data_IF_945141315240
#
_entry.id   IF_945141315240
#
_cell.length_a   1.000
_cell.length_b   1.000
_cell.length_c   1.000
_cell.angle_alpha   90.00
_cell.angle_beta   90.00
_cell.angle_gamma   90.00
#
_symmetry.space_group_name_H-M   'P 1'
#
loop_
_entity.id
_entity.type
_entity.pdbx_description
1 polymer ?
#
# COMPACT_ATOMS: atom_id res chain seq x y z
N UNK A 1 11.79 -9.58 23.49
CA UNK A 1 11.19 -8.48 22.88
C UNK A 1 11.82 -8.41 21.05
N UNK A 2 13.10 -8.22 20.76
CA UNK A 2 13.57 -8.10 19.57
C UNK A 2 12.93 -8.62 18.54
N UNK A 3 13.05 -9.98 18.21
CA UNK A 3 12.38 -10.56 17.78
C UNK A 3 10.90 -10.32 16.90
N UNK A 4 10.44 -9.89 17.83
CA UNK A 4 8.69 -9.73 17.51
C UNK A 4 8.67 -8.09 16.62
N UNK A 5 9.73 -7.51 16.65
CA UNK A 5 9.91 -6.42 15.78
C UNK A 5 9.86 -6.68 14.36
N UNK A 6 11.03 -7.39 14.41
CA UNK A 6 11.43 -8.24 12.38
C UNK A 6 9.57 -8.75 12.20
N UNK A 7 9.24 -9.47 13.46
CA UNK A 7 8.03 -10.01 12.46
C UNK A 7 7.08 -9.19 12.61
N UNK A 8 6.90 -7.66 12.99
CA UNK A 8 5.91 -6.81 12.70
C UNK A 8 6.22 -6.22 11.76
N UNK A 9 7.28 -5.78 11.25
CA UNK A 9 7.83 -5.17 10.42
C UNK A 9 7.41 -6.54 8.57
N UNK A 10 7.64 -7.29 8.89
CA UNK A 10 7.44 -8.44 8.05
C UNK A 10 5.87 -8.57 7.87
N UNK A 11 4.85 -8.50 8.94
CA UNK A 11 3.73 -8.63 8.76
C UNK A 11 2.98 -7.59 8.56
N UNK A 12 3.39 -6.12 8.83
CA UNK A 12 3.08 -4.82 8.42
C UNK A 12 2.85 -4.69 6.95
N UNK A 13 3.65 -5.53 5.88
CA UNK A 13 4.57 -4.95 4.82
C UNK A 13 3.75 -6.44 4.11
N UNK A 14 3.56 -7.39 4.37
CA UNK A 14 2.54 -8.95 3.63
C UNK A 14 1.06 -8.07 3.27
N UNK A 15 0.29 -7.13 3.67
CA UNK A 15 -0.54 -6.30 3.24
C UNK A 15 -0.36 -5.31 1.58
N UNK A 16 -0.62 -5.89 0.72
CA UNK A 16 -0.65 -4.92 -0.35
C UNK A 16 -1.54 -3.77 -0.08
N UNK A 17 -1.15 -2.78 0.28
CA UNK A 17 -1.94 -1.23 0.12
C UNK A 17 -2.11 -0.92 -1.60
N UNK A 18 -3.39 -0.93 -1.90
CA UNK A 18 -3.87 -1.18 -3.33
C UNK A 18 -4.37 0.80 -3.55
N UNK A 19 -3.35 1.09 -3.74
CA UNK A 19 -3.59 2.63 -3.96
C UNK A 19 -5.05 3.54 -4.94
N UNK A 20 -5.51 2.51 -5.47
CA UNK A 20 -6.64 2.94 -6.25
C UNK A 20 -7.96 2.10 -6.03
N UNK A 21 -7.98 1.15 -4.62
CA UNK A 21 -9.19 0.88 -4.37
C UNK A 21 -9.85 0.71 -5.48
N UNK A 22 -9.36 -0.55 -6.51
CA UNK A 22 -10.02 -0.60 -7.09
C UNK A 22 -10.93 -2.16 -7.19
N UNK A 23 -10.69 -2.74 -6.21
CA UNK A 23 -11.53 -4.14 -5.41
C UNK A 23 -13.00 -3.41 -4.48
N UNK A 24 -12.77 -2.55 -4.08
CA UNK A 24 -13.64 -1.81 -3.55
C UNK A 24 -14.54 -1.30 -4.04
N UNK A 25 -14.60 -0.54 -4.95
CA UNK A 25 -15.39 -0.30 -6.25
C UNK A 25 -16.40 -1.49 -7.06
N UNK A 26 -15.81 -2.36 -7.32
CA UNK A 26 -16.19 -3.34 -7.89
C UNK A 26 -16.75 -4.34 -6.44
N UNK A 27 -16.81 -4.21 -5.45
CA UNK A 27 -17.73 -4.95 -4.10
C UNK A 27 -18.90 -4.03 -4.63
N UNK A 28 -18.87 -2.89 -4.46
CA UNK A 28 -20.62 -2.03 -4.23
C UNK A 28 -20.60 -2.06 -6.44
N UNK A 29 -20.16 -1.92 -7.47
CA UNK A 29 -21.31 -1.64 -8.28
C UNK A 29 -21.98 -2.84 -8.69
N UNK A 30 -23.18 -2.52 -9.46
CA UNK A 30 -24.29 -3.49 -9.62
C UNK A 30 -23.68 -4.36 -10.79
N UNK A 31 -22.89 -3.28 -11.76
CA UNK A 31 -23.26 -3.73 -13.47
C UNK A 31 -21.64 -4.63 -13.40
N UNK A 32 -22.09 -6.01 -13.85
CA UNK A 32 -21.07 -6.84 -14.25
C UNK A 32 -20.29 -6.68 -15.33
N UNK A 33 -20.14 -5.82 -16.14
CA UNK A 33 -19.30 -4.88 -17.46
C UNK A 33 -18.47 -4.07 -16.13
N UNK A 34 -19.09 -3.46 -15.00
CA UNK A 34 -17.59 -2.34 -14.59
C UNK A 34 -17.26 -3.11 -14.26
N UNK A 35 -17.80 -3.93 -13.31
CA UNK A 35 -16.82 -5.57 -12.60
C UNK A 35 -15.58 -6.02 -13.21
N UNK A 36 -16.06 -6.25 -14.30
CA UNK A 36 -14.77 -7.25 -15.19
C UNK A 36 -13.82 -6.03 -15.70
N UNK A 37 -14.46 -4.73 -15.92
CA UNK A 37 -13.32 -3.85 -16.22
C UNK A 37 -12.16 -3.26 -15.13
N UNK A 38 -13.24 -3.24 -13.47
CA UNK A 38 -12.16 -3.03 -12.55
C UNK A 38 -11.50 -4.42 -12.07
N UNK A 39 -11.67 -5.76 -12.76
CA UNK A 39 -11.16 -6.73 -12.43
C UNK A 39 -9.84 -6.48 -13.56
N UNK A 40 -10.31 -6.59 -14.25
CA UNK A 40 -8.86 -6.31 -15.81
C UNK A 40 -8.27 -5.50 -15.58
N UNK A 41 -8.31 -4.16 -14.92
CA UNK A 41 -7.49 -3.09 -14.64
C UNK A 41 -6.77 -3.41 -13.81
N UNK A 42 -7.07 -4.54 -12.12
CA UNK A 42 -6.54 -4.88 -11.06
C UNK A 42 -5.58 -6.03 -11.22
N UNK A 43 -5.87 -6.55 -12.98
CA UNK A 43 -4.70 -7.80 -13.21
C UNK A 43 -3.30 -7.34 -14.01
N UNK A 44 -3.76 -6.37 -14.41
CA UNK A 44 -2.79 -5.52 -15.69
C UNK A 44 -1.93 -4.74 -14.75
N UNK A 45 -1.08 -5.15 -13.74
CA UNK A 45 0.23 -4.92 -13.41
C UNK A 45 1.51 -4.30 -14.19
N UNK A 46 0.95 -4.17 -15.66
CA UNK A 46 2.22 -3.28 -16.14
C UNK A 46 1.44 -1.71 -16.82
N UNK A 47 0.02 -1.78 -16.59
CA UNK A 47 -0.71 -0.37 -17.07
C UNK A 47 -0.17 0.76 -16.26
N UNK A 48 0.48 1.92 -16.17
CA UNK A 48 0.72 3.13 -15.26
C UNK A 48 -0.89 3.06 -14.25
N UNK A 49 -0.19 3.62 -13.02
CA UNK A 49 -1.60 3.51 -12.23
C UNK A 49 -2.48 4.96 -12.68
N UNK A 50 -1.78 5.99 -13.22
CA UNK A 50 -2.69 6.94 -13.36
C UNK A 50 -3.71 7.16 -14.35
N UNK A 51 -3.07 5.65 -15.16
CA UNK A 51 -4.15 6.06 -16.08
C UNK A 51 -5.53 4.80 -15.61
N UNK A 52 -4.85 3.94 -14.85
CA UNK A 52 -5.87 2.78 -13.97
C UNK A 52 -6.76 3.93 -13.07
N UNK A 53 -6.02 4.73 -12.95
CA UNK A 53 -7.24 5.85 -12.20
C UNK A 53 -8.07 6.57 -12.81
N UNK A 54 -8.12 7.12 -14.06
CA UNK A 54 -8.76 7.82 -14.87
C UNK A 54 -9.74 6.77 -15.91
N UNK A 55 -9.42 5.28 -15.60
CA UNK A 55 -10.84 4.37 -15.97
C UNK A 55 -11.48 4.43 -14.54
N UNK A 56 -10.68 4.11 -13.91
CA UNK A 56 -11.69 4.05 -12.06
C UNK A 56 -12.78 5.42 -12.24
N UNK A 57 -11.99 5.83 -11.96
CA UNK A 57 -12.72 7.95 -12.01
C UNK A 57 -14.08 7.83 -13.24
N UNK A 58 -13.82 7.54 -14.44
CA UNK A 58 -14.91 7.06 -15.49
C UNK A 58 -15.95 6.00 -14.98
N UNK A 59 -15.35 5.29 -14.56
CA UNK A 59 -16.36 4.43 -14.04
C UNK A 59 -17.18 4.75 -12.85
N UNK A 60 -16.85 5.03 -11.52
CA UNK A 60 -17.35 5.99 -10.38
C UNK A 60 -18.01 7.13 -11.18
N UNK A 61 -17.95 7.74 -11.73
CA UNK A 61 -18.67 9.06 -11.98
C UNK A 61 -20.19 8.78 -12.85
N UNK A 62 -19.69 7.30 -13.71
CA UNK A 62 -20.99 6.92 -14.01
C UNK A 62 -22.06 6.17 -12.83
N UNK A 63 -21.73 5.95 -11.96
CA UNK A 63 -22.51 5.18 -10.68
C UNK A 63 -23.48 6.19 -10.39
N UNK A 64 -24.59 5.61 -9.59
CA UNK A 64 -25.25 6.64 -8.81
C UNK A 64 -24.66 7.37 -7.40
N UNK A 65 -25.23 8.41 -7.08
CA UNK A 65 -24.71 9.25 -6.06
C UNK A 65 -24.34 8.60 -4.64
N UNK A 66 -25.28 7.25 -4.56
CA UNK A 66 -25.54 6.71 -3.56
C UNK A 66 -23.95 6.00 -3.48
N UNK A 67 -23.52 5.05 -4.44
CA UNK A 67 -22.47 4.57 -4.67
C UNK A 67 -21.43 5.05 -4.52
N UNK A 68 -21.12 6.42 -4.82
CA UNK A 68 -20.23 7.61 -4.93
C UNK A 68 -19.79 7.67 -3.38
N UNK A 69 -20.86 7.89 -2.67
CA UNK A 69 -20.36 8.05 -1.56
C UNK A 69 -20.34 7.23 -0.72
N UNK A 70 -21.05 5.82 -1.03
CA UNK A 70 -20.34 4.35 -0.19
C UNK A 70 -19.02 4.25 -0.67
N UNK A 71 -18.39 4.42 -1.80
CA UNK A 71 -16.97 4.31 -2.35
C UNK A 71 -15.75 5.49 -1.78
N UNK A 72 -16.42 6.60 -1.55
CA UNK A 72 -15.68 7.32 -0.85
C UNK A 72 -15.72 6.91 0.75
N UNK A 73 -16.32 7.05 1.37
CA UNK A 73 -16.20 6.46 2.84
C UNK A 73 -15.80 5.09 2.91
N UNK A 74 -15.80 4.00 1.99
CA UNK A 74 -14.78 2.79 2.15
C UNK A 74 -13.20 3.17 1.99
N UNK A 75 -13.07 4.14 1.41
CA UNK A 75 -11.34 4.80 1.17
C UNK A 75 -10.90 5.43 1.84
N UNK A 76 -11.99 6.26 2.28
CA UNK A 76 -11.15 7.50 3.98
C UNK A 76 -10.96 6.12 4.90
N UNK A 77 -11.95 5.38 5.16
CA UNK A 77 -11.53 4.29 6.42
C UNK A 77 -10.65 3.46 6.30
N UNK A 78 -10.33 3.21 4.65
CA UNK A 78 -9.17 2.47 5.02
C UNK A 78 -7.87 3.03 4.51
N UNK A 79 -7.66 4.61 4.22
CA UNK A 79 -6.76 4.95 4.30
C UNK A 79 -6.47 5.66 5.51
N UNK A 80 -7.34 5.89 6.59
CA UNK A 80 -6.86 6.23 7.77
C UNK A 80 -6.24 5.13 8.49
N UNK A 81 -6.95 3.85 8.39
CA UNK A 81 -6.16 2.67 8.59
C UNK A 81 -5.02 2.21 8.48
N UNK A 82 -4.50 2.76 7.30
CA UNK A 82 -3.20 2.46 6.96
C UNK A 82 -2.60 3.57 7.27
N UNK A 83 -2.84 4.92 7.16
CA UNK A 83 -1.87 6.08 7.83
C UNK A 83 -1.72 5.67 9.38
N UNK A 84 -2.72 5.10 10.16
CA UNK A 84 -2.82 4.71 11.43
C UNK A 84 -1.61 3.61 11.96
N UNK A 85 -1.98 2.36 11.05
CA UNK A 85 -0.22 1.46 10.78
C UNK A 85 1.21 1.80 10.82
N UNK A 86 0.76 2.69 9.69
CA UNK A 86 2.24 3.19 8.55
C UNK A 86 2.57 4.39 10.54
N UNK A 87 2.23 5.00 10.89
CA UNK A 87 2.50 5.73 12.16
C UNK A 87 2.71 5.43 13.62
N UNK A 88 1.98 3.79 13.80
CA UNK A 88 2.81 3.21 14.48
C UNK A 88 3.91 2.36 14.38
N UNK A 89 3.77 1.81 13.23
CA UNK A 89 5.26 0.98 12.44
C UNK A 89 6.36 2.33 12.56
N UNK A 90 6.07 3.68 12.49
CA UNK A 90 7.48 4.70 12.63
C UNK A 90 7.55 4.63 13.97
N UNK A 91 6.71 5.12 14.54
CA UNK A 91 6.57 5.29 16.31
C UNK A 91 7.95 4.07 16.89
N UNK A 92 7.47 2.72 16.36
CA UNK A 92 8.03 1.64 16.84
C UNK A 92 9.15 1.11 16.45
N UNK A 93 9.74 2.00 15.10
CA UNK A 93 11.13 1.69 14.63
C UNK A 93 12.04 2.64 15.23
N UNK A 94 13.41 1.73 16.10
CA UNK A 94 14.49 2.29 16.31
C UNK A 94 14.98 2.84 16.00
N UNK A 95 15.59 2.24 14.73
CA UNK A 95 16.38 2.92 13.55
C UNK A 95 15.93 4.04 12.34
N UNK A 96 16.79 5.09 12.88
CA UNK A 96 16.32 6.23 11.71
C UNK A 96 16.27 5.42 10.33
N UNK A 97 17.38 4.45 9.63
CA UNK A 97 17.12 4.10 8.12
C UNK A 97 15.84 3.62 8.25
N UNK A 98 15.25 2.18 9.08
CA UNK A 98 13.98 2.09 8.93
C UNK A 98 12.83 2.93 8.56
N UNK A 99 12.63 3.71 9.80
CA UNK A 99 12.21 4.96 9.62
C UNK A 99 11.91 5.58 8.32
N UNK A 100 13.17 5.77 7.21
CA UNK A 100 12.70 6.44 5.93
C UNK A 100 12.70 5.49 4.78
N UNK A 101 13.14 4.27 5.46
CA UNK A 101 12.69 3.01 4.32
C UNK A 101 10.88 3.29 4.19
N UNK A 102 10.45 3.01 5.63
CA UNK A 102 8.69 3.22 5.44
C UNK A 102 8.20 4.23 5.04
N UNK A 103 8.69 5.78 5.02
CA UNK A 103 8.46 7.10 4.36
C UNK A 103 8.57 6.70 2.90
N UNK A 104 9.60 6.16 2.12
CA UNK A 104 9.73 6.10 1.13
C UNK A 104 8.81 4.97 0.64
N UNK A 105 8.27 3.81 0.70
CA UNK A 105 7.38 2.99 0.62
C UNK A 105 6.35 3.59 0.58
N UNK A 106 5.81 4.36 1.53
CA UNK A 106 4.58 5.16 1.06
C UNK A 106 4.75 6.10 0.08
N UNK A 107 5.55 6.94 -0.30
CA UNK A 107 5.76 7.85 -1.17
C UNK A 107 5.88 6.63 -2.70
N UNK A 108 5.89 5.44 -2.47
CA UNK A 108 6.28 4.22 -3.85
C UNK A 108 4.32 3.95 -3.80
N UNK A 109 3.95 3.90 -2.85
CA UNK A 109 2.66 3.91 -2.23
C UNK A 109 1.45 4.56 -3.13
N UNK A 110 2.04 5.83 -3.22
CA UNK A 110 0.92 7.20 -3.13
C UNK A 110 1.51 7.34 -4.80
N UNK A 111 2.31 6.60 -5.46
CA UNK A 111 3.01 7.08 -6.80
C UNK A 111 1.98 6.56 -7.72
N UNK A 112 1.46 7.39 -8.54
CA UNK A 112 0.64 7.22 -9.73
C UNK A 112 1.08 7.12 -10.91
N UNK A 113 2.65 7.68 -11.18
CA UNK A 113 3.44 7.79 -12.71
C UNK A 113 4.14 6.94 -12.68
N UNK A 114 3.90 5.39 -11.64
CA UNK A 114 4.38 4.15 -12.22
C UNK A 114 3.36 2.77 -12.40
N UNK A 115 3.64 1.66 -13.24
CA UNK A 115 2.52 0.90 -12.70
C UNK A 115 3.06 0.08 -11.55
N UNK A 116 1.72 -0.96 -11.07
CA UNK A 116 1.84 -1.76 -10.20
C UNK A 116 3.19 -2.66 -10.08
N UNK A 117 3.76 -3.18 -11.20
CA UNK A 117 4.76 -4.02 -11.69
C UNK A 117 6.18 -3.52 -10.98
N UNK A 118 6.05 -2.24 -11.16
CA UNK A 118 7.61 -1.54 -10.95
C UNK A 118 7.39 -0.80 -9.41
N UNK A 119 5.98 -0.49 -8.69
CA UNK A 119 5.71 -0.47 -7.69
C UNK A 119 6.13 -1.28 -6.33
N UNK A 120 5.66 -2.57 -7.28
CA UNK A 120 5.84 -4.33 -6.52
C UNK A 120 7.27 -4.73 -6.39
N UNK A 121 8.32 -3.78 -7.13
CA UNK A 121 9.54 -3.30 -7.22
C UNK A 121 10.32 -3.34 -6.10
N UNK A 122 9.96 -1.90 -6.58
CA UNK A 122 10.87 -0.92 -5.89
C UNK A 122 10.07 -0.85 -4.00
N UNK A 123 9.22 -1.22 -3.86
CA UNK A 123 8.48 -1.93 -2.36
C UNK A 123 9.57 -3.07 -1.80
N UNK A 124 9.57 -3.55 -2.56
CA UNK A 124 10.62 -5.03 -2.38
C UNK A 124 11.82 -4.66 -1.86
N UNK A 125 12.38 -3.96 -2.64
CA UNK A 125 13.70 -3.50 -2.68
C UNK A 125 13.99 -2.64 -1.13
N UNK A 126 12.91 -2.06 -1.02
CA UNK A 126 13.01 -1.32 0.30
C UNK A 126 12.51 -2.28 1.55
N UNK A 127 11.86 -2.95 1.31
CA UNK A 127 11.19 -3.94 2.03
C UNK A 127 12.69 -4.83 2.78
N UNK A 128 13.71 -5.31 1.52
CA UNK A 128 14.71 -5.79 1.97
C UNK A 128 15.46 -5.26 2.85
N UNK A 129 16.08 -3.61 2.60
CA UNK A 129 16.81 -3.12 3.07
C UNK A 129 16.71 -2.49 4.39
N UNK A 130 15.40 -2.43 4.89
CA UNK A 130 14.97 -1.94 6.22
C UNK A 130 15.09 -3.45 7.02
N UNK A 131 14.87 -4.23 6.93
CA UNK A 131 15.67 -5.87 7.04
C UNK A 131 16.52 -5.84 7.50
N UNK A 132 17.51 -5.69 6.38
CA UNK A 132 19.29 -5.78 6.40
C UNK A 132 19.85 -5.17 7.59
N UNK A 133 18.92 -3.46 7.28
CA UNK A 133 19.81 -2.53 8.74
C UNK A 133 19.20 -2.81 9.74
N UNK A 134 18.13 -3.39 9.85
CA UNK A 134 17.48 -3.59 11.07
C UNK A 134 18.36 -4.89 11.82
N UNK A 135 18.28 -5.94 11.06
CA UNK A 135 19.61 -6.89 11.22
C UNK A 135 21.04 -6.33 12.16
N UNK A 136 21.81 -5.55 11.26
CA UNK A 136 22.69 -4.89 11.40
C UNK A 136 22.61 -4.69 13.00
N UNK A 137 21.79 -3.37 12.73
CA UNK A 137 21.93 -2.29 14.31
C UNK A 137 21.77 -3.79 15.56
N UNK A 138 20.50 -4.96 15.21
CA UNK A 138 20.66 -5.85 16.31
C UNK A 138 21.93 -6.69 16.52
N UNK A 139 22.94 -6.88 15.77
CA UNK A 139 23.74 -7.50 16.17
C UNK A 139 24.96 -6.37 16.41
N UNK A 140 24.80 -5.19 16.24
CA UNK A 140 25.88 -4.14 16.95
C UNK A 140 25.71 -4.09 18.53
N UNK A 141 23.78 -4.49 18.76
CA UNK A 141 24.05 -3.71 19.82
C UNK A 141 23.82 -5.21 20.91
N UNK A 142 24.11 -6.21 20.19
CA UNK A 142 24.41 -7.92 21.15
C UNK A 142 25.90 -7.80 21.05
N UNK A 143 26.76 -7.12 20.49
CA UNK A 143 28.39 -6.90 20.20
C UNK A 143 28.89 -6.33 21.08
N UNK A 144 27.67 -5.23 22.21
CA UNK A 144 28.00 -4.04 22.88
C UNK A 144 27.80 -4.45 24.49
N UNK A 145 27.45 -5.64 24.52
CA UNK A 145 26.75 -6.16 25.87
C UNK A 145 28.07 -7.31 26.05
#
# INVERSE_FOLDING_TARGET
MRIFVLLAIATAFACAYDPLFLDELKEIVENEKDKRTLDNLAKNDMIIRSEEKEKLDEILHEQPESIQERYESKVESMKTAHQEKLNELVEKAANQEVKQDLQQIEEVNNNLDISEKEAKMKKKELEEDAIKSQIKQLREDLSAI
#
